data_IF_622588432096
#
_entry.id   IF_622588432096
#
_cell.length_a   1.000
_cell.length_b   1.000
_cell.length_c   1.000
_cell.angle_alpha   90.00
_cell.angle_beta   90.00
_cell.angle_gamma   90.00
#
_symmetry.space_group_name_H-M   'P 1'
#
loop_
_entity.id
_entity.type
_entity.pdbx_description
1 polymer ?
#
# COMPACT_ATOMS: atom_id res chain seq x y z
N UNK A 1 -21.55 5.31 -11.65
CA UNK A 1 -20.17 4.45 -11.25
C UNK A 1 -20.21 4.90 -9.53
N UNK A 2 -19.79 3.68 -8.85
CA UNK A 2 -19.06 4.52 -7.33
C UNK A 2 -18.42 5.34 -7.34
N UNK A 3 -18.26 6.15 -6.01
CA UNK A 3 -17.37 7.58 -5.99
C UNK A 3 -16.11 6.66 -5.65
N UNK A 4 -14.79 7.08 -5.70
CA UNK A 4 -13.69 6.46 -4.95
C UNK A 4 -13.75 6.31 -3.07
N UNK A 5 -14.46 7.17 -2.69
CA UNK A 5 -14.79 7.43 -1.43
C UNK A 5 -16.08 5.72 -0.83
N UNK A 6 -16.78 5.95 -1.51
CA UNK A 6 -17.73 5.18 -1.36
C UNK A 6 -17.05 3.55 -1.19
N UNK A 7 -16.43 3.54 -2.96
CA UNK A 7 -15.74 2.05 -2.85
C UNK A 7 -14.26 1.66 -1.49
N UNK A 8 -13.93 3.11 -1.28
CA UNK A 8 -13.07 2.68 0.15
C UNK A 8 -13.63 2.13 1.26
N UNK A 9 -14.99 3.10 1.21
CA UNK A 9 -15.49 2.63 2.36
C UNK A 9 -16.03 0.96 2.41
N UNK A 10 -16.67 0.88 1.32
CA UNK A 10 -16.88 -0.96 0.56
C UNK A 10 -16.13 -1.67 1.34
N UNK A 11 -14.21 -1.50 0.73
CA UNK A 11 -13.22 -2.44 1.02
C UNK A 11 -12.84 -2.52 2.34
N UNK A 12 -13.05 -1.06 3.13
CA UNK A 12 -13.18 -0.98 4.42
C UNK A 12 -13.91 -1.69 5.75
N UNK A 13 -15.41 -2.24 5.07
CA UNK A 13 -16.67 -3.20 5.48
C UNK A 13 -16.86 -4.49 4.75
N UNK A 14 -16.13 -4.45 4.14
CA UNK A 14 -15.65 -6.00 3.49
C UNK A 14 -16.02 -7.49 4.75
N UNK A 15 -16.68 -8.30 4.48
CA UNK A 15 -16.89 -9.39 5.02
C UNK A 15 -16.52 -10.35 5.13
N UNK A 16 -16.30 -10.76 3.38
CA UNK A 16 -16.29 -11.93 2.85
C UNK A 16 -15.26 -13.21 3.23
N UNK A 17 -14.33 -12.78 3.73
CA UNK A 17 -13.84 -13.84 4.39
C UNK A 17 -14.27 -14.36 5.49
N UNK A 18 -14.85 -13.70 6.40
CA UNK A 18 -15.22 -14.45 7.94
C UNK A 18 -15.10 -15.50 8.04
N UNK A 19 -15.70 -16.23 7.57
CA UNK A 19 -15.60 -18.17 7.85
C UNK A 19 -14.52 -18.71 7.75
N UNK A 20 -13.36 -18.16 7.14
CA UNK A 20 -12.21 -18.56 7.07
C UNK A 20 -11.26 -18.00 7.65
N UNK A 21 -11.61 -16.72 8.60
CA UNK A 21 -10.16 -16.14 9.05
C UNK A 21 -10.13 -16.42 10.48
N UNK A 22 -9.83 -17.14 10.84
CA UNK A 22 -9.62 -17.59 12.43
C UNK A 22 -9.41 -16.56 13.54
N UNK A 23 -8.83 -15.28 12.92
CA UNK A 23 -8.65 -13.86 13.97
C UNK A 23 -9.72 -12.93 13.60
N UNK A 24 -10.90 -13.12 12.92
CA UNK A 24 -11.50 -12.33 11.97
C UNK A 24 -11.43 -11.96 10.98
N UNK A 25 -12.30 -10.74 10.91
CA UNK A 25 -11.85 -9.88 9.19
C UNK A 25 -11.34 -8.27 9.53
N UNK A 26 -10.32 -7.70 9.14
CA UNK A 26 -9.75 -6.79 9.50
C UNK A 26 -9.06 -5.76 8.32
N UNK A 27 -9.89 -5.33 7.33
CA UNK A 27 -9.32 -5.25 5.84
C UNK A 27 -8.23 -3.89 6.31
N UNK A 28 -6.96 -4.37 6.53
CA UNK A 28 -5.66 -3.36 6.57
C UNK A 28 -5.23 -2.69 5.07
N UNK A 29 -5.43 -1.58 5.14
CA UNK A 29 -4.26 -0.59 3.70
C UNK A 29 -4.70 0.47 4.35
N UNK A 30 -3.51 1.46 3.32
CA UNK A 30 -3.54 2.81 3.44
C UNK A 30 -3.87 3.36 1.88
N UNK A 31 -4.44 4.31 1.42
CA UNK A 31 -4.64 4.82 0.19
C UNK A 31 -5.39 6.29 0.18
N UNK A 32 -4.40 7.19 -1.10
CA UNK A 32 -5.22 8.55 -1.54
C UNK A 32 -5.00 8.50 -2.64
N UNK A 33 -5.95 9.14 -3.62
CA UNK A 33 -5.31 9.13 -4.92
C UNK A 33 -4.34 10.12 -5.44
N UNK A 34 -3.83 11.02 -4.46
CA UNK A 34 -2.84 11.65 -4.93
C UNK A 34 -1.26 11.30 -4.55
N UNK A 35 -1.28 9.86 -3.63
CA UNK A 35 -0.30 9.74 -3.38
C UNK A 35 0.34 9.33 -4.42
N UNK A 36 2.01 9.76 -4.68
CA UNK A 36 2.95 9.76 -6.02
C UNK A 36 3.60 8.28 -5.48
N UNK A 37 3.82 7.66 -4.41
CA UNK A 37 4.35 6.11 -4.64
C UNK A 37 3.20 5.66 -3.87
N UNK A 38 3.26 3.82 -4.08
CA UNK A 38 2.56 3.10 -4.09
C UNK A 38 3.13 1.83 -3.81
N UNK A 39 3.58 1.29 -2.51
CA UNK A 39 3.71 -0.38 -1.39
C UNK A 39 2.56 -0.99 -1.73
N UNK A 40 3.40 -2.13 -2.41
CA UNK A 40 2.13 -3.37 -2.75
C UNK A 40 2.77 -4.62 -1.77
N UNK A 41 2.42 -5.16 -0.68
CA UNK A 41 2.05 -6.32 0.02
C UNK A 41 1.54 -7.51 -0.72
N UNK A 42 2.15 -8.21 0.26
CA UNK A 42 0.92 -9.95 -0.35
C UNK A 42 -0.57 -9.74 1.03
N UNK A 43 -0.47 -9.69 2.39
CA UNK A 43 -1.11 -9.71 3.30
C UNK A 43 -0.83 -9.20 4.59
N UNK A 44 -1.73 -8.75 5.16
CA UNK A 44 -0.92 -8.45 6.70
C UNK A 44 -0.57 -9.55 7.47
N UNK A 45 0.59 -9.48 8.36
CA UNK A 45 0.42 -10.31 8.97
C UNK A 45 -0.23 -10.32 10.52
N UNK A 46 0.06 -10.78 11.50
CA UNK A 46 -0.48 -11.21 13.00
C UNK A 46 -0.61 -9.96 13.68
N UNK A 47 0.33 -8.97 13.83
CA UNK A 47 0.85 -7.90 14.31
C UNK A 47 -0.25 -7.00 13.22
N UNK A 48 0.21 -6.84 12.18
CA UNK A 48 -0.45 -5.85 11.30
C UNK A 48 -2.03 -6.07 11.20
N UNK A 49 -2.29 -7.16 11.75
CA UNK A 49 -3.92 -7.18 12.25
C UNK A 49 -3.97 -6.90 13.56
N UNK A 50 -3.35 -7.14 14.36
CA UNK A 50 -3.88 -6.56 15.79
C UNK A 50 -4.02 -4.64 15.84
N UNK A 51 -2.74 -4.70 15.46
CA UNK A 51 -2.89 -3.19 15.51
C UNK A 51 -3.72 -2.56 14.15
N UNK A 52 -4.38 -2.96 13.00
CA UNK A 52 -5.15 -2.06 12.02
C UNK A 52 -3.96 -0.98 11.44
N UNK A 53 -2.36 -1.15 11.42
CA UNK A 53 -2.10 -0.15 10.85
C UNK A 53 -0.93 -0.95 9.59
N UNK A 54 -1.16 -0.47 8.45
CA UNK A 54 -0.13 -1.60 7.52
C UNK A 54 1.58 -1.29 8.03
N UNK A 55 1.82 -2.60 7.94
CA UNK A 55 3.80 -2.30 8.50
C UNK A 55 3.78 -2.16 9.25
N UNK A 56 2.86 -2.10 10.41
CA UNK A 56 3.33 -2.04 11.68
C UNK A 56 4.15 -3.29 12.32
N UNK A 57 4.89 -3.53 11.86
CA UNK A 57 5.76 -4.59 12.43
C UNK A 57 7.42 -4.46 12.23
N UNK A 58 8.26 -5.47 12.61
CA UNK A 58 9.86 -5.19 12.32
C UNK A 58 9.66 -5.32 10.91
N UNK A 59 9.06 -5.65 10.05
CA UNK A 59 9.33 -5.79 8.44
C UNK A 59 8.68 -4.41 7.91
N UNK A 60 8.22 -3.54 8.54
CA UNK A 60 7.78 -2.11 8.30
C UNK A 60 8.76 -1.19 8.57
N UNK A 61 9.62 -1.43 9.84
CA UNK A 61 10.70 -0.93 10.06
C UNK A 61 11.64 -0.95 9.36
N UNK A 62 12.01 -2.30 8.61
CA UNK A 62 13.37 -2.51 8.15
C UNK A 62 12.92 -1.44 6.81
N UNK A 63 11.39 -1.82 6.48
CA UNK A 63 11.21 -1.07 4.89
C UNK A 63 11.41 0.79 5.34
N UNK A 64 10.84 1.17 6.49
CA UNK A 64 11.12 2.43 6.17
C UNK A 64 12.39 2.66 6.55
N UNK A 65 13.39 1.94 7.02
CA UNK A 65 14.86 2.28 7.00
C UNK A 65 15.42 2.17 5.53
N UNK A 66 15.07 1.38 4.63
CA UNK A 66 15.57 1.04 3.23
C UNK A 66 15.07 1.89 2.39
N UNK A 67 14.12 2.48 2.67
CA UNK A 67 13.64 4.15 2.18
C UNK A 67 14.01 4.65 2.07
N UNK A 68 14.68 5.32 3.56
CA UNK A 68 15.03 6.42 4.41
C UNK A 68 14.14 7.38 4.61
N UNK A 69 13.21 6.89 5.35
CA UNK A 69 11.86 8.15 5.51
C UNK A 69 11.60 7.67 7.06
N UNK A 70 11.06 8.72 7.60
CA UNK A 70 10.39 8.55 9.06
C UNK A 70 9.33 7.83 9.15
N UNK A 71 8.48 7.72 10.19
CA UNK A 71 7.25 7.06 10.47
C UNK A 71 5.92 7.83 10.09
N UNK A 72 6.28 9.38 10.07
CA UNK A 72 4.72 10.26 9.60
C UNK A 72 4.62 10.53 8.30
N UNK A 73 5.92 10.67 7.67
CA UNK A 73 6.11 10.22 5.72
C UNK A 73 5.47 9.21 5.30
N UNK A 74 5.92 7.76 5.86
CA UNK A 74 5.28 6.67 5.98
C UNK A 74 4.22 6.37 5.83
N UNK A 75 3.61 6.78 6.79
CA UNK A 75 2.03 6.62 7.35
C UNK A 75 1.10 8.19 6.69
N UNK A 76 1.82 8.59 6.01
CA UNK A 76 1.18 10.18 5.64
C UNK A 76 -0.15 9.85 4.45
N UNK A 77 -1.07 9.33 4.20
CA UNK A 77 -1.41 8.42 2.68
C UNK A 77 -1.55 9.55 1.84
N UNK A 78 -1.50 10.88 1.47
CA UNK A 78 -1.32 11.53 0.32
C UNK A 78 0.37 11.31 0.00
N UNK A 79 1.10 10.80 0.64
CA UNK A 79 2.78 10.55 0.36
C UNK A 79 2.51 9.57 -0.14
N UNK A 80 2.39 8.31 0.45
CA UNK A 80 2.63 6.90 -0.05
C UNK A 80 0.64 5.93 0.53
N UNK A 81 0.47 5.42 -0.82
CA UNK A 81 -0.47 4.19 -0.86
C UNK A 81 0.28 3.28 -0.54
N UNK A 82 -0.29 2.35 0.93
CA UNK A 82 0.04 0.72 0.80
C UNK A 82 -1.54 0.11 1.12
N UNK A 83 -0.97 -0.62 -0.73
CA UNK A 83 -2.00 -1.99 -0.90
C UNK A 83 -1.40 -3.54 -0.93
N UNK A 84 -2.11 -3.39 0.15
CA UNK A 84 -2.00 -5.76 -0.23
C UNK A 84 -2.55 -6.51 -1.07
N UNK A 85 -2.38 -7.59 -1.57
CA UNK A 85 -2.71 -8.32 -2.57
C UNK A 85 -4.21 -8.71 -2.14
N UNK A 86 -4.28 -9.07 -0.81
CA UNK A 86 -5.73 -8.56 0.24
C UNK A 86 -5.50 -8.82 1.84
N UNK A 87 -6.34 -8.09 2.04
CA UNK A 87 -6.52 -6.75 3.19
C UNK A 87 -6.85 -7.30 4.29
N UNK A 88 -6.81 -8.62 4.72
CA UNK A 88 -6.72 -9.65 6.16
C UNK A 88 -6.17 -10.58 6.14
N UNK A 89 -5.22 -10.29 7.00
CA UNK A 89 -4.47 -11.47 7.87
C UNK A 89 -5.06 -13.17 7.99
N UNK A 90 -4.70 -14.26 6.85
CA UNK A 90 -5.08 -15.29 6.25
C UNK A 90 -4.65 -16.05 7.95
N UNK A 91 -3.87 -16.27 8.57
CA UNK A 91 -3.52 -16.96 9.39
C UNK A 91 -2.14 -17.39 9.62
N UNK A 92 -1.43 -18.00 10.27
CA UNK A 92 0.01 -18.81 10.12
C UNK A 92 -0.24 -20.17 9.96
N UNK A 93 0.61 -20.46 9.21
CA UNK A 93 0.65 -21.93 8.78
C UNK A 93 2.09 -22.25 9.42
N UNK A 94 2.72 -23.87 8.93
CA UNK A 94 4.18 -24.50 9.47
C UNK A 94 4.86 -23.56 8.94
N UNK A 95 5.17 -22.73 8.15
CA UNK A 95 6.13 -22.02 7.11
C UNK A 95 6.20 -20.58 7.03
N UNK A 96 5.17 -20.16 8.10
CA UNK A 96 4.99 -18.56 8.16
C UNK A 96 3.24 -18.42 7.70
N UNK A 97 3.13 -16.71 7.29
CA UNK A 97 1.66 -17.17 7.16
C UNK A 97 1.00 -17.35 5.72
N UNK A 98 0.11 -17.57 6.23
CA UNK A 98 -0.97 -18.55 5.25
C UNK A 98 -0.87 -17.43 3.63
N UNK A 99 -0.91 -18.24 2.57
CA UNK A 99 -1.02 -17.62 1.04
C UNK A 99 -2.62 -17.15 1.47
N UNK A 100 -2.64 -16.06 0.33
CA UNK A 100 -3.90 -14.85 0.22
C UNK A 100 -5.17 -15.89 -0.06
N UNK A 101 -6.08 -15.51 0.69
CA UNK A 101 -7.65 -16.09 0.48
C UNK A 101 -7.86 -15.76 -1.09
N UNK A 102 -8.40 -17.02 -1.79
CA UNK A 102 -8.81 -16.48 -3.28
C UNK A 102 -10.27 -15.69 -2.77
N UNK A 103 -11.11 -15.82 -2.34
CA UNK A 103 -11.99 -15.17 -2.03
C UNK A 103 -12.31 -13.33 -1.47
N UNK A 104 -11.02 -13.31 -0.92
CA UNK A 104 -10.71 -12.18 -0.64
C UNK A 104 -10.06 -11.33 -2.14
N UNK A 105 -10.60 -11.55 -3.45
CA UNK A 105 -10.51 -10.86 -4.65
C UNK A 105 -9.40 -10.27 -5.21
N UNK A 106 -8.23 -10.59 -5.39
CA UNK A 106 -7.39 -10.01 -6.17
C UNK A 106 -7.88 -8.98 -6.87
N UNK A 107 -9.30 -8.35 -7.12
CA UNK A 107 -10.03 -7.57 -8.07
C UNK A 107 -10.41 -6.50 -7.34
N UNK A 108 -10.09 -6.82 -6.42
CA UNK A 108 -10.65 -5.27 -4.80
C UNK A 108 -8.78 -4.59 -5.20
N UNK A 109 -7.88 -5.01 -4.91
CA UNK A 109 -6.56 -4.71 -5.01
C UNK A 109 -6.50 -4.11 -6.07
N UNK A 110 -6.73 -4.66 -7.41
CA UNK A 110 -6.16 -4.78 -8.41
C UNK A 110 -6.71 -3.10 -8.97
N UNK A 111 -8.37 -3.12 -8.42
CA UNK A 111 -9.17 -2.09 -8.55
C UNK A 111 -8.63 -0.68 -8.03
N UNK A 112 -8.17 -0.81 -6.59
CA UNK A 112 -6.95 0.05 -6.37
C UNK A 112 -5.94 0.39 -6.98
N UNK A 113 -5.51 -0.37 -7.42
CA UNK A 113 -4.25 -0.69 -8.39
C UNK A 113 -4.79 0.35 -9.56
N UNK A 114 -5.29 0.19 -9.89
CA UNK A 114 -5.79 0.58 -11.47
C UNK A 114 -5.85 2.04 -10.83
N UNK A 115 -7.15 2.48 -10.07
CA UNK A 115 -7.51 4.11 -9.29
C UNK A 115 -6.50 4.72 -9.34
N UNK A 116 -5.35 3.72 -8.05
CA UNK A 116 -4.32 5.02 -8.50
C UNK A 116 -3.18 5.34 -9.85
N UNK A 117 -3.46 4.53 -10.45
CA UNK A 117 -2.67 4.96 -12.47
C UNK A 117 -3.41 5.66 -12.68
N UNK A 118 -4.74 6.11 -12.44
CA UNK A 118 -6.12 6.99 -13.09
C UNK A 118 -5.22 8.50 -12.93
N UNK A 119 -5.71 9.24 -13.94
CA UNK A 119 -4.89 10.74 -14.10
C UNK A 119 -5.86 11.27 -13.42
N UNK A 120 -5.23 11.43 -11.95
CA UNK A 120 -6.46 12.36 -10.78
C UNK A 120 -6.84 14.24 -11.70
N UNK A 121 -7.96 14.51 -11.87
CA UNK A 121 -7.54 16.14 -12.27
C UNK A 121 -6.88 16.93 -11.32
N UNK A 122 -5.67 17.52 -11.60
CA UNK A 122 -5.30 18.89 -10.66
C UNK A 122 -3.43 17.92 -10.49
N UNK A 123 -3.30 16.85 -11.34
CA UNK A 123 -1.65 16.02 -11.40
C UNK A 123 -1.23 16.77 -12.63
N UNK A 124 -0.73 17.84 -12.51
CA UNK A 124 0.24 17.95 -14.15
C UNK A 124 1.07 16.84 -14.20
N UNK A 125 0.37 15.77 -15.32
CA UNK A 125 1.37 14.73 -15.78
C UNK A 125 3.11 15.68 -15.95
N UNK A 126 3.77 15.67 -14.55
CA UNK A 126 5.32 15.70 -14.79
C UNK A 126 5.70 14.72 -15.85
N UNK A 127 5.59 15.17 -17.29
CA UNK A 127 6.39 14.07 -18.33
C UNK A 127 7.69 13.99 -17.62
N UNK A 128 8.07 12.79 -17.02
CA UNK A 128 9.15 12.21 -16.80
C UNK A 128 9.74 11.18 -17.72
N UNK A 129 10.20 12.35 -18.72
CA UNK A 129 10.63 11.81 -19.65
C UNK A 129 11.26 10.49 -19.85
N UNK A 130 10.72 9.82 -20.48
CA UNK A 130 11.49 8.46 -20.66
C UNK A 130 12.35 7.67 -19.86
N UNK A 131 11.91 6.86 -19.04
CA UNK A 131 13.21 5.43 -18.40
C UNK A 131 12.40 5.28 -17.02
N UNK A 132 11.08 5.15 -16.83
CA UNK A 132 10.68 4.15 -15.21
C UNK A 132 9.68 3.07 -15.89
N UNK A 133 9.98 1.77 -16.23
CA UNK A 133 9.73 0.70 -16.67
C UNK A 133 8.72 -0.22 -15.52
N UNK A 134 7.64 -1.14 -15.51
CA UNK A 134 6.56 -1.47 -14.87
C UNK A 134 7.69 -2.29 -13.91
N UNK A 135 8.65 -2.24 -13.53
CA UNK A 135 9.63 -2.95 -12.61
C UNK A 135 9.35 -2.25 -10.84
N UNK A 136 8.73 -0.78 -10.68
CA UNK A 136 8.55 -0.68 -9.34
C UNK A 136 9.13 -1.68 -7.90
N UNK A 137 8.86 -2.64 -8.13
CA UNK A 137 8.58 -3.78 -6.94
C UNK A 137 10.38 -4.51 -7.30
N UNK A 138 11.44 -4.82 -8.38
CA UNK A 138 12.41 -5.11 -8.34
C UNK A 138 13.53 -5.05 -7.52
N UNK A 139 13.69 -3.11 -7.97
CA UNK A 139 14.80 -2.76 -7.64
C UNK A 139 14.93 -2.08 -5.88
N UNK A 140 13.48 -2.35 -5.33
CA UNK A 140 13.75 -1.37 -4.11
C UNK A 140 14.77 -2.80 -2.94
N UNK A 141 14.99 -3.66 -3.39
CA UNK A 141 15.78 -4.68 -2.73
C UNK A 141 17.16 -4.51 -2.89
N UNK A 142 17.58 -3.55 -4.14
CA UNK A 142 19.06 -3.28 -4.32
C UNK A 142 19.55 -2.43 -3.45
N UNK A 143 21.05 -2.35 -2.91
CA UNK A 143 21.39 -1.50 -1.94
C UNK A 143 22.32 -0.05 -2.64
N UNK A 144 21.80 0.15 -3.69
CA UNK A 144 22.41 1.25 -4.69
C UNK A 144 21.50 2.29 -5.10
N UNK A 145 20.07 1.57 -5.16
CA UNK A 145 18.79 2.61 -5.85
C UNK A 145 18.59 3.95 -5.43
N UNK A 146 18.57 4.51 -6.37
CA UNK A 146 18.56 6.46 -6.16
C UNK A 146 16.93 6.13 -5.15
N UNK A 147 17.75 7.03 -4.16
CA UNK A 147 16.86 6.73 -3.06
C UNK A 147 15.31 7.57 -2.94
N UNK A 148 14.25 6.45 -2.83
CA UNK A 148 12.81 6.70 -2.14
C UNK A 148 12.87 8.13 -1.93
N UNK A 149 13.35 8.55 -0.82
CA UNK A 149 13.63 10.14 -0.39
C UNK A 149 13.77 10.83 -1.46
N UNK A 150 14.30 11.11 -2.44
CA UNK A 150 14.93 11.95 -3.44
C UNK A 150 13.48 11.82 -4.25
N UNK A 151 12.70 10.89 -4.75
CA UNK A 151 10.90 10.74 -5.50
C UNK A 151 10.15 11.28 -3.93
N UNK A 152 10.11 10.79 -3.01
CA UNK A 152 9.26 11.57 -2.16
C UNK A 152 9.68 13.38 -1.99
N UNK A 153 11.16 13.52 -1.63
CA UNK A 153 11.27 15.40 -1.82
C UNK A 153 11.00 16.10 -2.81
N UNK A 154 10.98 15.28 -4.07
CA UNK A 154 10.64 16.25 -5.37
C UNK A 154 8.96 16.01 -5.30
N UNK A 155 7.91 15.62 -4.45
CA UNK A 155 6.72 15.32 -4.83
C UNK A 155 6.20 16.09 -3.30
N UNK A 156 6.98 16.85 -2.77
CA UNK A 156 6.54 18.09 -1.55
C UNK A 156 6.73 19.30 -2.56
N UNK A 157 5.32 19.34 -2.38
CA UNK A 157 5.29 21.25 -2.74
C UNK A 157 6.29 22.15 -1.42
N UNK A 158 6.69 23.22 -1.96
CA UNK A 158 7.21 24.01 -1.13
C UNK A 158 6.52 24.53 0.28
N UNK A 159 6.62 24.11 1.23
CA UNK A 159 6.04 24.80 2.41
C UNK A 159 5.68 26.35 2.09
N UNK A 160 4.62 26.88 2.17
CA UNK A 160 4.34 28.24 2.08
C UNK A 160 4.69 28.95 3.44
N UNK A 161 5.32 29.94 3.20
CA UNK A 161 5.98 30.96 3.78
C UNK A 161 5.11 31.34 5.54
#
# INVERSE_FOLDING_TARGET
MPTLDAFLTDVRACTRCAPHLPHGVQPVFQFHPSAPILIAGQAPGARVHASGVPFDDASGARLRAWLGVDRDTFYDPTRIAILPMGFCYPGTGKSGDLPLRPECAPRLARSLHAAFRAPVAGHRAGQLRHGLPPRYWQDAAHPGGRSLARALAASVPPASP
#
